data_IF_929019082910
#
_entry.id   IF_929019082910
#
_cell.length_a   1.000
_cell.length_b   1.000
_cell.length_c   1.000
_cell.angle_alpha   90.00
_cell.angle_beta   90.00
_cell.angle_gamma   90.00
#
_symmetry.space_group_name_H-M   'P 1'
#
loop_
_entity.id
_entity.type
_entity.pdbx_description
1 polymer ?
2 non-polymer ?
3 non-polymer ?
4 non-polymer ?
5 water ?
#
# COMPACT_ATOMS: atom_id res chain seq x y z
N UNK A 11 -0.39 21.45 15.88
CA UNK A 11 -1.10 22.54 15.24
C UNK A 11 -0.21 23.27 14.23
N UNK A 12 1.09 23.32 14.54
CA UNK A 12 2.04 23.93 13.63
C UNK A 12 2.10 23.17 12.31
N UNK A 13 2.29 21.85 12.38
CA UNK A 13 2.34 21.04 11.17
C UNK A 13 1.01 21.09 10.43
N UNK A 14 -0.11 21.07 11.16
CA UNK A 14 -1.42 21.17 10.52
C UNK A 14 -1.60 22.54 9.87
N UNK A 15 -1.10 23.60 10.51
CA UNK A 15 -1.21 24.94 9.94
C UNK A 15 -0.47 25.03 8.62
N UNK A 16 0.77 24.52 8.58
CA UNK A 16 1.56 24.58 7.36
C UNK A 16 0.95 23.72 6.26
N UNK A 17 0.52 22.50 6.61
CA UNK A 17 -0.01 21.60 5.59
C UNK A 17 -1.32 22.11 5.01
N UNK A 18 -2.20 22.65 5.86
CA UNK A 18 -3.47 23.17 5.36
C UNK A 18 -3.28 24.39 4.48
N UNK A 19 -2.24 25.19 4.74
CA UNK A 19 -2.00 26.41 3.98
C UNK A 19 -1.22 26.18 2.70
N UNK A 20 -0.69 24.99 2.48
CA UNK A 20 0.15 24.74 1.32
C UNK A 20 -0.69 24.59 0.06
N UNK A 21 -0.04 24.79 -1.08
CA UNK A 21 -0.59 24.45 -2.39
C UNK A 21 -0.15 23.04 -2.72
N UNK A 22 -1.05 22.25 -3.29
CA UNK A 22 -0.79 20.84 -3.61
C UNK A 22 -0.31 20.77 -5.06
N UNK A 23 0.97 20.48 -5.31
CA UNK A 23 1.42 20.32 -6.70
C UNK A 23 0.71 19.16 -7.39
N UNK A 24 0.74 19.19 -8.72
CA UNK A 24 0.03 18.23 -9.52
C UNK A 24 0.64 16.84 -9.40
N UNK A 25 -0.07 15.85 -9.94
CA UNK A 25 0.41 14.48 -9.88
C UNK A 25 1.65 14.29 -10.75
N UNK A 26 1.72 14.98 -11.88
CA UNK A 26 2.91 14.89 -12.73
C UNK A 26 4.12 15.51 -12.04
N UNK A 27 3.93 16.66 -11.39
CA UNK A 27 5.03 17.31 -10.69
C UNK A 27 5.56 16.43 -9.56
N UNK A 28 4.67 15.76 -8.84
CA UNK A 28 5.07 14.95 -7.69
C UNK A 28 5.52 13.55 -8.06
N UNK A 29 5.32 13.13 -9.32
CA UNK A 29 5.80 11.85 -9.86
C UNK A 29 5.11 10.65 -9.24
N UNK A 30 3.92 10.83 -8.64
CA UNK A 30 3.24 9.72 -7.97
C UNK A 30 2.54 8.78 -8.93
N UNK A 31 2.55 9.05 -10.24
CA UNK A 31 2.01 8.13 -11.23
C UNK A 31 3.04 7.11 -11.69
N UNK A 32 4.32 7.30 -11.35
CA UNK A 32 5.37 6.41 -11.80
C UNK A 32 5.49 5.20 -10.89
N UNK A 33 5.56 4.01 -11.50
CA UNK A 33 5.79 2.79 -10.73
C UNK A 33 7.16 2.79 -10.06
N UNK A 34 8.05 3.66 -10.52
CA UNK A 34 9.44 3.71 -10.00
C UNK A 34 9.60 4.82 -8.98
N UNK A 35 8.50 5.37 -8.50
CA UNK A 35 8.55 6.47 -7.56
C UNK A 35 9.34 6.10 -6.31
N UNK A 36 10.04 7.08 -5.76
CA UNK A 36 10.79 6.93 -4.52
C UNK A 36 10.55 8.15 -3.64
N UNK A 37 10.85 8.01 -2.35
CA UNK A 37 10.52 9.03 -1.36
C UNK A 37 11.71 9.50 -0.54
N UNK A 38 12.93 9.11 -0.90
CA UNK A 38 14.09 9.39 -0.05
C UNK A 38 14.35 10.89 0.08
N UNK A 39 14.02 11.67 -0.95
CA UNK A 39 14.33 13.09 -0.96
C UNK A 39 13.17 13.97 -0.50
N UNK A 40 12.13 13.37 0.09
CA UNK A 40 10.92 14.10 0.46
C UNK A 40 10.84 14.24 1.98
N UNK A 41 10.39 15.41 2.42
CA UNK A 41 10.12 15.64 3.83
C UNK A 41 8.77 15.02 4.22
N UNK A 42 8.49 15.02 5.52
CA UNK A 42 7.20 14.54 6.00
C UNK A 42 6.05 15.33 5.38
N UNK A 43 6.19 16.66 5.33
CA UNK A 43 5.14 17.50 4.75
C UNK A 43 4.95 17.19 3.27
N UNK A 44 6.03 16.90 2.56
CA UNK A 44 5.92 16.60 1.13
C UNK A 44 5.17 15.30 0.89
N UNK A 45 5.37 14.30 1.75
CA UNK A 45 4.60 13.07 1.64
C UNK A 45 3.13 13.31 1.94
N UNK A 46 2.83 14.22 2.87
CA UNK A 46 1.44 14.57 3.15
C UNK A 46 0.80 15.24 1.94
N UNK A 47 1.58 16.03 1.20
CA UNK A 47 1.04 16.70 0.01
C UNK A 47 0.77 15.71 -1.11
N UNK A 48 1.68 14.75 -1.32
CA UNK A 48 1.44 13.71 -2.31
C UNK A 48 0.18 12.91 -1.95
N UNK A 49 -0.06 12.70 -0.66
CA UNK A 49 -1.24 11.94 -0.23
C UNK A 49 -2.52 12.71 -0.53
N UNK A 50 -2.53 14.02 -0.27
CA UNK A 50 -3.68 14.84 -0.65
C UNK A 50 -3.92 14.75 -2.15
N UNK A 51 -2.85 14.83 -2.94
CA UNK A 51 -2.97 14.73 -4.39
C UNK A 51 -3.54 13.37 -4.81
N UNK A 52 -3.22 12.31 -4.07
CA UNK A 52 -3.77 11.00 -4.38
C UNK A 52 -5.29 11.00 -4.20
N UNK A 53 -5.77 11.54 -3.08
CA UNK A 53 -7.22 11.61 -2.86
C UNK A 53 -7.89 12.50 -3.89
N UNK A 54 -7.20 13.53 -4.37
CA UNK A 54 -7.81 14.52 -5.26
C UNK A 54 -7.98 13.97 -6.68
N UNK A 55 -6.92 13.37 -7.23
CA UNK A 55 -6.96 12.91 -8.61
C UNK A 55 -7.70 11.59 -8.78
N UNK A 56 -8.08 10.94 -7.69
CA UNK A 56 -9.02 9.82 -7.75
C UNK A 56 -10.46 10.28 -7.54
N UNK A 57 -10.69 11.59 -7.47
CA UNK A 57 -12.00 12.21 -7.30
C UNK A 57 -12.65 11.85 -5.98
N UNK A 58 -11.87 11.42 -4.99
CA UNK A 58 -12.43 11.04 -3.69
C UNK A 58 -12.86 12.27 -2.90
N UNK A 59 -12.09 13.36 -3.00
CA UNK A 59 -12.48 14.60 -2.33
C UNK A 59 -13.78 15.14 -2.91
N UNK A 60 -13.98 14.96 -4.21
CA UNK A 60 -15.18 15.46 -4.86
C UNK A 60 -16.39 14.58 -4.55
N UNK A 61 -16.32 13.30 -4.92
CA UNK A 61 -17.47 12.40 -4.84
C UNK A 61 -17.92 12.15 -3.41
N UNK A 62 -17.12 12.49 -2.40
CA UNK A 62 -17.49 12.25 -1.02
C UNK A 62 -17.33 13.49 -0.14
N UNK A 63 -17.12 14.66 -0.74
CA UNK A 63 -17.22 15.95 -0.07
C UNK A 63 -16.38 16.01 1.21
N UNK A 64 -15.09 15.71 1.06
CA UNK A 64 -14.16 15.84 2.16
C UNK A 64 -13.74 17.29 2.33
N UNK A 65 -13.77 17.78 3.56
CA UNK A 65 -13.29 19.12 3.85
C UNK A 65 -11.78 19.10 4.00
N UNK A 66 -11.13 20.15 3.50
CA UNK A 66 -9.68 20.14 3.34
C UNK A 66 -8.96 19.92 4.68
N UNK A 67 -9.37 20.65 5.72
CA UNK A 67 -8.68 20.55 7.00
C UNK A 67 -8.95 19.21 7.69
N UNK A 68 -10.05 18.53 7.34
CA UNK A 68 -10.31 17.21 7.93
C UNK A 68 -9.39 16.17 7.29
N UNK A 69 -9.20 16.24 5.97
CA UNK A 69 -8.28 15.32 5.30
C UNK A 69 -6.85 15.57 5.76
N UNK A 70 -6.44 16.84 5.86
CA UNK A 70 -5.11 17.15 6.36
C UNK A 70 -4.91 16.62 7.77
N UNK A 71 -5.91 16.82 8.64
CA UNK A 71 -5.82 16.32 10.00
C UNK A 71 -5.80 14.79 10.04
N UNK A 72 -6.55 14.16 9.13
CA UNK A 72 -6.56 12.70 9.08
C UNK A 72 -5.21 12.16 8.62
N UNK A 73 -4.63 12.77 7.58
CA UNK A 73 -3.33 12.33 7.09
C UNK A 73 -2.27 12.48 8.17
N UNK A 74 -2.30 13.61 8.90
CA UNK A 74 -1.33 13.82 9.96
C UNK A 74 -1.56 12.88 11.13
N UNK A 75 -2.80 12.47 11.37
CA UNK A 75 -3.06 11.49 12.42
C UNK A 75 -2.54 10.11 12.04
N UNK A 76 -2.72 9.73 10.77
CA UNK A 76 -2.21 8.43 10.31
C UNK A 76 -0.69 8.41 10.38
N UNK A 77 -0.04 9.46 9.89
CA UNK A 77 1.42 9.52 9.91
C UNK A 77 1.95 9.48 11.35
N UNK A 78 1.27 10.16 12.26
CA UNK A 78 1.74 10.24 13.64
C UNK A 78 1.70 8.89 14.34
N UNK A 79 0.77 8.01 13.94
CA UNK A 79 0.60 6.72 14.60
C UNK A 79 1.44 5.61 13.96
N UNK A 80 2.42 5.96 13.13
CA UNK A 80 3.49 5.05 12.75
C UNK A 80 4.73 5.42 13.56
N UNK A 81 5.57 4.42 13.82
CA UNK A 81 6.71 4.60 14.71
C UNK A 81 7.97 4.83 13.88
N UNK A 82 8.64 5.95 14.15
CA UNK A 82 9.85 6.30 13.41
C UNK A 82 11.00 5.36 13.75
N UNK A 83 11.02 4.81 14.96
CA UNK A 83 12.13 3.95 15.38
C UNK A 83 12.11 2.59 14.71
N UNK A 84 11.08 2.27 13.93
CA UNK A 84 11.01 1.02 13.19
C UNK A 84 11.60 1.25 11.80
N UNK A 85 12.55 0.39 11.42
CA UNK A 85 13.36 0.65 10.23
C UNK A 85 12.52 0.64 8.96
N UNK A 86 11.70 -0.39 8.77
CA UNK A 86 10.91 -0.51 7.55
C UNK A 86 9.42 -0.29 7.77
N UNK A 87 8.82 -0.96 8.74
CA UNK A 87 7.37 -0.86 8.97
C UNK A 87 7.07 0.46 9.64
N UNK A 88 7.11 1.53 8.85
CA UNK A 88 6.89 2.88 9.36
C UNK A 88 5.98 3.62 8.37
N UNK A 89 5.85 4.94 8.57
CA UNK A 89 4.95 5.73 7.74
C UNK A 89 5.37 5.73 6.28
N UNK A 90 6.68 5.79 6.02
CA UNK A 90 7.16 5.86 4.64
C UNK A 90 6.79 4.59 3.87
N UNK A 91 6.80 3.44 4.54
CA UNK A 91 6.33 2.22 3.89
C UNK A 91 4.84 2.29 3.59
N UNK A 92 4.06 2.83 4.52
CA UNK A 92 2.63 3.00 4.27
C UNK A 92 2.39 4.02 3.16
N UNK A 93 3.16 5.11 3.15
CA UNK A 93 3.06 6.08 2.08
C UNK A 93 3.40 5.47 0.73
N UNK A 94 4.45 4.65 0.69
CA UNK A 94 4.84 4.01 -0.56
C UNK A 94 3.79 3.00 -1.03
N UNK A 95 3.21 2.26 -0.10
CA UNK A 95 2.16 1.31 -0.46
C UNK A 95 0.96 2.02 -1.07
N UNK A 96 0.60 3.19 -0.54
CA UNK A 96 -0.49 3.96 -1.11
C UNK A 96 -0.13 4.53 -2.47
N UNK A 97 1.12 4.98 -2.63
CA UNK A 97 1.56 5.48 -3.93
C UNK A 97 1.46 4.40 -4.99
N UNK A 98 1.88 3.18 -4.67
CA UNK A 98 1.78 2.10 -5.64
C UNK A 98 0.34 1.80 -6.00
N UNK A 99 -0.55 1.86 -5.01
CA UNK A 99 -1.98 1.70 -5.29
C UNK A 99 -2.47 2.78 -6.25
N UNK A 100 -2.01 4.02 -6.05
CA UNK A 100 -2.36 5.10 -6.97
C UNK A 100 -1.84 4.81 -8.37
N UNK A 101 -0.57 4.42 -8.49
CA UNK A 101 0.01 4.14 -9.79
C UNK A 101 -0.67 2.96 -10.47
N UNK A 102 -1.04 1.94 -9.69
CA UNK A 102 -1.72 0.79 -10.26
C UNK A 102 -3.11 1.16 -10.77
N UNK A 103 -3.80 2.07 -10.08
CA UNK A 103 -5.12 2.48 -10.53
C UNK A 103 -5.03 3.37 -11.76
N UNK A 104 -4.03 4.25 -11.81
CA UNK A 104 -3.91 5.20 -12.92
C UNK A 104 -3.06 4.61 -14.05
N UNK A 105 -1.74 4.54 -13.85
CA UNK A 105 -0.86 4.04 -14.89
C UNK A 105 -1.17 2.61 -15.26
N UNK A 106 -1.56 1.80 -14.27
CA UNK A 106 -1.99 0.44 -14.51
C UNK A 106 -3.43 0.31 -14.95
N UNK A 107 -4.17 1.42 -15.02
CA UNK A 107 -5.52 1.42 -15.56
C UNK A 107 -6.46 0.47 -14.82
N UNK A 108 -6.14 0.15 -13.56
CA UNK A 108 -7.04 -0.67 -12.76
C UNK A 108 -8.26 0.12 -12.29
N UNK A 109 -8.21 1.46 -12.38
CA UNK A 109 -9.27 2.31 -11.87
C UNK A 109 -10.63 1.98 -12.47
N UNK A 110 -10.65 1.67 -13.77
CA UNK A 110 -11.90 1.48 -14.51
C UNK A 110 -12.62 0.21 -14.13
N UNK A 111 -11.90 -0.74 -13.53
CA UNK A 111 -12.46 -2.02 -13.12
C UNK A 111 -13.12 -1.99 -11.74
N UNK A 112 -13.00 -0.89 -11.01
CA UNK A 112 -13.50 -0.83 -9.63
C UNK A 112 -14.47 0.33 -9.45
N UNK A 113 -15.28 0.23 -8.41
CA UNK A 113 -16.20 1.30 -8.05
C UNK A 113 -15.47 2.38 -7.24
N UNK A 114 -16.18 3.48 -7.01
CA UNK A 114 -15.60 4.57 -6.22
C UNK A 114 -15.42 4.15 -4.77
N UNK A 115 -16.37 3.40 -4.22
CA UNK A 115 -16.26 2.94 -2.84
C UNK A 115 -15.07 1.99 -2.67
N UNK A 116 -14.84 1.13 -3.65
CA UNK A 116 -13.68 0.23 -3.59
C UNK A 116 -12.38 1.01 -3.65
N UNK A 117 -12.29 2.00 -4.55
CA UNK A 117 -11.09 2.82 -4.65
C UNK A 117 -10.85 3.60 -3.37
N UNK A 118 -11.92 4.19 -2.82
CA UNK A 118 -11.80 4.93 -1.57
C UNK A 118 -11.28 4.04 -0.44
N UNK A 119 -11.77 2.80 -0.39
CA UNK A 119 -11.36 1.90 0.69
C UNK A 119 -9.92 1.44 0.53
N UNK A 120 -9.50 1.18 -0.72
CA UNK A 120 -8.15 0.70 -0.96
C UNK A 120 -7.11 1.75 -0.58
N UNK A 121 -7.36 3.02 -0.91
CA UNK A 121 -6.41 4.07 -0.58
C UNK A 121 -6.31 4.27 0.93
N UNK A 122 -7.44 4.25 1.62
CA UNK A 122 -7.42 4.34 3.09
C UNK A 122 -6.73 3.12 3.68
N UNK A 123 -7.00 1.94 3.13
CA UNK A 123 -6.40 0.71 3.65
C UNK A 123 -4.88 0.72 3.45
N UNK A 124 -4.44 1.08 2.24
CA UNK A 124 -3.00 1.09 1.97
C UNK A 124 -2.25 2.03 2.91
N UNK A 125 -2.85 3.18 3.22
CA UNK A 125 -2.21 4.12 4.13
C UNK A 125 -2.24 3.65 5.56
N UNK A 126 -3.24 2.84 5.93
CA UNK A 126 -3.47 2.47 7.32
C UNK A 126 -3.07 1.03 7.64
N UNK A 127 -2.69 0.23 6.64
CA UNK A 127 -2.59 -1.22 6.82
C UNK A 127 -1.53 -1.65 7.81
N UNK A 128 -0.63 -0.77 8.23
CA UNK A 128 0.44 -1.16 9.15
C UNK A 128 0.50 -0.26 10.39
N UNK A 129 -0.61 0.39 10.74
CA UNK A 129 -0.60 1.38 11.81
C UNK A 129 -0.13 0.77 13.12
N UNK A 130 0.75 1.50 13.81
CA UNK A 130 1.26 1.15 15.14
C UNK A 130 2.11 -0.12 15.10
N UNK A 131 2.72 -0.41 13.97
CA UNK A 131 3.70 -1.49 13.88
C UNK A 131 4.95 -1.12 14.68
N UNK A 132 5.47 -2.07 15.44
CA UNK A 132 6.63 -1.84 16.30
C UNK A 132 7.81 -2.73 15.95
N UNK A 133 7.85 -3.26 14.73
CA UNK A 133 8.96 -4.11 14.31
C UNK A 133 8.68 -5.59 14.45
N UNK A 134 9.22 -6.38 13.52
CA UNK A 134 8.97 -7.82 13.52
C UNK A 134 9.48 -8.48 14.78
N UNK A 135 10.56 -7.96 15.37
CA UNK A 135 11.14 -8.51 16.57
C UNK A 135 10.51 -7.96 17.84
N UNK A 136 9.43 -7.20 17.71
CA UNK A 136 8.64 -6.79 18.87
C UNK A 136 7.22 -7.31 18.73
N UNK A 137 7.09 -8.60 18.40
CA UNK A 137 5.78 -9.21 18.18
C UNK A 137 5.05 -9.54 19.46
N UNK A 138 5.77 -9.63 20.59
CA UNK A 138 5.17 -10.14 21.82
C UNK A 138 4.20 -9.15 22.44
N UNK A 139 4.51 -7.85 22.35
CA UNK A 139 3.77 -6.78 23.04
C UNK A 139 2.30 -6.81 22.66
N UNK A 140 2.00 -7.41 21.51
CA UNK A 140 0.67 -7.44 20.91
C UNK A 140 0.28 -6.05 20.46
N UNK A 152 -4.40 -16.20 13.06
CA UNK A 152 -5.65 -15.57 12.68
C UNK A 152 -5.46 -14.08 12.40
N UNK A 153 -4.19 -13.69 12.22
CA UNK A 153 -3.79 -12.33 11.81
C UNK A 153 -3.99 -11.33 12.94
N UNK A 154 -3.29 -11.52 14.06
CA UNK A 154 -3.45 -10.64 15.22
C UNK A 154 -3.07 -9.21 14.86
N UNK A 155 -1.89 -9.03 14.26
CA UNK A 155 -1.38 -7.67 13.98
C UNK A 155 -2.31 -6.93 13.00
N UNK A 156 -2.80 -7.62 11.98
CA UNK A 156 -3.66 -6.97 11.01
C UNK A 156 -4.98 -6.52 11.63
N UNK A 157 -5.46 -7.25 12.64
CA UNK A 157 -6.65 -6.80 13.36
C UNK A 157 -6.34 -5.58 14.22
N UNK A 158 -5.14 -5.53 14.82
CA UNK A 158 -4.72 -4.33 15.54
C UNK A 158 -4.57 -3.15 14.59
N UNK A 159 -4.08 -3.41 13.38
CA UNK A 159 -3.90 -2.34 12.41
C UNK A 159 -5.24 -1.74 12.00
N UNK A 160 -6.24 -2.59 11.73
CA UNK A 160 -7.56 -2.08 11.39
C UNK A 160 -8.17 -1.31 12.55
N UNK A 161 -7.97 -1.80 13.77
CA UNK A 161 -8.52 -1.10 14.93
C UNK A 161 -7.94 0.30 15.08
N UNK A 162 -6.64 0.43 14.87
CA UNK A 162 -6.02 1.76 14.84
C UNK A 162 -6.61 2.61 13.72
N UNK A 163 -6.87 1.99 12.56
CA UNK A 163 -7.44 2.71 11.43
C UNK A 163 -8.83 3.23 11.75
N UNK A 164 -9.67 2.42 12.38
CA UNK A 164 -11.03 2.83 12.69
C UNK A 164 -11.06 3.92 13.74
N UNK A 165 -10.19 3.83 14.75
CA UNK A 165 -10.16 4.86 15.79
C UNK A 165 -9.81 6.23 15.22
N UNK A 166 -8.83 6.28 14.31
CA UNK A 166 -8.47 7.54 13.68
C UNK A 166 -9.60 8.05 12.78
N UNK A 167 -10.27 7.14 12.07
CA UNK A 167 -11.40 7.52 11.24
C UNK A 167 -12.55 8.10 12.06
N UNK A 168 -12.64 7.70 13.34
CA UNK A 168 -13.71 8.16 14.22
C UNK A 168 -13.30 9.34 15.09
N UNK A 169 -12.03 9.74 15.06
CA UNK A 169 -11.57 10.81 15.94
C UNK A 169 -12.18 12.15 15.53
N UNK A 170 -12.45 13.03 16.49
CA UNK A 170 -12.98 14.35 16.16
C UNK A 170 -12.03 15.11 15.25
N UNK A 171 -12.60 15.75 14.22
CA UNK A 171 -11.84 16.48 13.24
C UNK A 171 -11.18 15.65 12.16
N UNK A 172 -11.27 14.32 12.24
CA UNK A 172 -10.55 13.42 11.34
C UNK A 172 -11.49 12.57 10.50
N UNK A 173 -12.79 12.86 10.51
CA UNK A 173 -13.78 11.95 9.92
C UNK A 173 -13.97 12.26 8.44
N UNK A 174 -13.05 11.75 7.63
CA UNK A 174 -13.11 11.97 6.19
C UNK A 174 -14.21 11.17 5.50
N UNK A 175 -14.91 10.30 6.22
CA UNK A 175 -16.01 9.53 5.65
C UNK A 175 -17.37 10.06 6.09
N UNK A 176 -17.42 11.25 6.68
CA UNK A 176 -18.68 11.81 7.17
C UNK A 176 -19.67 12.04 6.03
N UNK A 177 -19.17 12.31 4.82
CA UNK A 177 -20.02 12.56 3.68
C UNK A 177 -20.68 11.36 3.07
N UNK A 178 -20.37 10.16 3.54
CA UNK A 178 -20.97 8.94 3.03
C UNK A 178 -22.27 8.63 3.77
N UNK A 179 -23.23 8.07 3.04
CA UNK A 179 -24.44 7.58 3.68
C UNK A 179 -24.10 6.39 4.57
N UNK A 180 -25.07 5.99 5.40
CA UNK A 180 -24.83 4.88 6.32
C UNK A 180 -24.56 3.59 5.54
N UNK A 181 -25.23 3.43 4.39
CA UNK A 181 -24.98 2.25 3.55
C UNK A 181 -23.58 2.28 2.96
N UNK A 182 -23.19 3.41 2.37
CA UNK A 182 -21.84 3.55 1.84
C UNK A 182 -20.80 3.34 2.93
N UNK A 183 -21.05 3.90 4.11
CA UNK A 183 -20.09 3.81 5.21
C UNK A 183 -19.90 2.37 5.65
N UNK A 184 -20.99 1.64 5.84
CA UNK A 184 -20.90 0.23 6.23
C UNK A 184 -20.17 -0.58 5.15
N UNK A 185 -20.44 -0.28 3.88
CA UNK A 185 -19.79 -0.99 2.80
C UNK A 185 -18.29 -0.69 2.77
N UNK A 186 -17.93 0.59 2.91
CA UNK A 186 -16.53 0.99 2.79
C UNK A 186 -15.69 0.41 3.93
N UNK A 187 -16.23 0.40 5.15
CA UNK A 187 -15.48 -0.17 6.28
C UNK A 187 -15.27 -1.67 6.09
N UNK A 188 -16.28 -2.37 5.56
CA UNK A 188 -16.12 -3.80 5.29
C UNK A 188 -14.99 -4.06 4.31
N UNK A 189 -14.90 -3.25 3.25
CA UNK A 189 -13.82 -3.40 2.28
C UNK A 189 -12.49 -3.00 2.90
N UNK A 190 -12.47 -1.91 3.66
CA UNK A 190 -11.25 -1.47 4.33
C UNK A 190 -10.70 -2.59 5.22
N UNK A 191 -11.59 -3.23 5.98
CA UNK A 191 -11.14 -4.26 6.92
C UNK A 191 -10.57 -5.46 6.17
N UNK A 192 -11.26 -5.94 5.14
CA UNK A 192 -10.75 -7.08 4.37
C UNK A 192 -9.46 -6.74 3.65
N UNK A 193 -9.30 -5.49 3.21
CA UNK A 193 -8.07 -5.09 2.53
C UNK A 193 -6.89 -5.07 3.48
N UNK A 194 -7.10 -4.60 4.71
CA UNK A 194 -6.03 -4.61 5.70
C UNK A 194 -5.72 -6.04 6.12
N UNK A 195 -6.75 -6.88 6.31
CA UNK A 195 -6.52 -8.27 6.67
C UNK A 195 -5.77 -9.01 5.58
N UNK A 196 -5.95 -8.62 4.32
CA UNK A 196 -5.27 -9.27 3.22
C UNK A 196 -3.77 -9.06 3.24
N UNK A 197 -3.29 -8.02 3.93
CA UNK A 197 -1.86 -7.76 4.01
C UNK A 197 -1.13 -8.75 4.92
N UNK A 198 -1.84 -9.69 5.53
CA UNK A 198 -1.21 -10.80 6.22
C UNK A 198 -0.71 -11.80 5.19
N UNK A 199 0.61 -12.03 5.14
CA UNK A 199 1.17 -12.95 4.15
C UNK A 199 0.55 -14.34 4.25
N UNK A 200 0.18 -14.76 5.46
CA UNK A 200 -0.49 -16.05 5.63
C UNK A 200 -1.76 -16.12 4.81
N UNK A 201 -2.56 -15.05 4.83
CA UNK A 201 -3.78 -15.01 4.03
C UNK A 201 -3.46 -15.01 2.54
N UNK A 202 -2.40 -14.32 2.13
CA UNK A 202 -2.01 -14.33 0.73
C UNK A 202 -1.63 -15.73 0.27
N UNK A 203 -0.83 -16.43 1.09
CA UNK A 203 -0.42 -17.79 0.74
C UNK A 203 -1.63 -18.71 0.66
N UNK A 204 -2.61 -18.48 1.53
CA UNK A 204 -3.79 -19.36 1.58
C UNK A 204 -4.64 -19.21 0.33
N UNK A 205 -4.83 -17.98 -0.16
CA UNK A 205 -5.81 -17.70 -1.19
C UNK A 205 -5.21 -17.53 -2.58
N UNK A 206 -3.89 -17.47 -2.72
CA UNK A 206 -3.30 -17.19 -4.03
C UNK A 206 -3.50 -18.34 -5.01
N UNK A 207 -3.57 -19.58 -4.51
CA UNK A 207 -3.79 -20.71 -5.40
C UNK A 207 -5.10 -20.62 -6.14
N UNK A 208 -6.16 -20.19 -5.47
CA UNK A 208 -7.44 -19.99 -6.12
C UNK A 208 -7.35 -18.87 -7.16
N UNK A 209 -6.65 -17.78 -6.84
CA UNK A 209 -6.47 -16.69 -7.79
C UNK A 209 -5.70 -17.15 -9.02
N UNK A 210 -4.63 -17.92 -8.81
CA UNK A 210 -3.82 -18.38 -9.93
C UNK A 210 -4.59 -19.40 -10.78
N UNK A 211 -5.31 -20.31 -10.14
CA UNK A 211 -6.03 -21.35 -10.88
C UNK A 211 -7.12 -20.72 -11.76
N UNK A 212 -7.76 -19.65 -11.28
CA UNK A 212 -8.78 -18.99 -12.09
C UNK A 212 -8.18 -18.36 -13.33
N UNK A 213 -6.98 -17.79 -13.22
CA UNK A 213 -6.34 -17.16 -14.36
C UNK A 213 -5.82 -18.21 -15.34
N UNK A 214 -5.29 -19.31 -14.82
CA UNK A 214 -4.77 -20.37 -15.69
C UNK A 214 -5.88 -20.96 -16.56
N UNK A 215 -7.07 -21.14 -15.99
CA UNK A 215 -8.20 -21.68 -16.74
C UNK A 215 -8.94 -20.62 -17.55
N UNK A 216 -8.39 -19.41 -17.65
CA UNK A 216 -9.02 -18.31 -18.37
C UNK A 216 -10.43 -18.06 -17.85
N UNK A 217 -10.63 -18.22 -16.53
CA UNK A 217 -11.99 -18.12 -15.94
C UNK A 217 -12.10 -16.97 -14.92
N UNK A 218 -11.22 -15.97 -14.98
CA UNK A 218 -11.24 -14.90 -13.99
C UNK A 218 -12.24 -13.84 -14.40
N UNK A 219 -13.24 -13.60 -13.56
CA UNK A 219 -14.31 -12.65 -13.84
C UNK A 219 -14.54 -11.82 -12.60
N UNK A 220 -14.40 -10.50 -12.74
CA UNK A 220 -14.55 -9.61 -11.60
C UNK A 220 -16.00 -9.28 -11.29
N UNK A 221 -16.92 -9.47 -12.24
CA UNK A 221 -18.34 -9.26 -11.95
C UNK A 221 -18.81 -10.21 -10.85
N UNK A 222 -18.19 -11.37 -10.73
CA UNK A 222 -18.41 -12.26 -9.59
C UNK A 222 -17.95 -11.56 -8.32
N UNK A 223 -18.82 -11.40 -7.32
CA UNK A 223 -18.39 -10.74 -6.07
C UNK A 223 -17.25 -11.46 -5.37
N UNK A 224 -17.28 -12.80 -5.34
CA UNK A 224 -16.24 -13.55 -4.64
C UNK A 224 -14.87 -13.33 -5.28
N UNK A 225 -14.83 -13.25 -6.61
CA UNK A 225 -13.55 -13.05 -7.29
C UNK A 225 -13.08 -11.61 -7.17
N UNK A 226 -14.02 -10.65 -7.10
CA UNK A 226 -13.64 -9.25 -6.93
C UNK A 226 -12.94 -9.05 -5.59
N UNK A 227 -13.50 -9.61 -4.53
CA UNK A 227 -12.86 -9.53 -3.22
C UNK A 227 -11.49 -10.19 -3.23
N UNK A 228 -11.35 -11.31 -3.94
CA UNK A 228 -10.07 -11.99 -4.03
C UNK A 228 -9.04 -11.13 -4.77
N UNK A 229 -9.46 -10.44 -5.83
CA UNK A 229 -8.56 -9.58 -6.56
C UNK A 229 -8.11 -8.40 -5.71
N UNK A 230 -9.03 -7.82 -4.92
CA UNK A 230 -8.67 -6.73 -4.03
C UNK A 230 -7.64 -7.19 -2.99
N UNK A 231 -7.77 -8.44 -2.52
CA UNK A 231 -6.79 -8.98 -1.59
C UNK A 231 -5.42 -9.09 -2.24
N UNK A 232 -5.37 -9.63 -3.46
CA UNK A 232 -4.09 -9.76 -4.15
C UNK A 232 -3.50 -8.41 -4.51
N UNK A 233 -4.35 -7.44 -4.85
CA UNK A 233 -3.84 -6.11 -5.18
C UNK A 233 -3.19 -5.44 -3.97
N UNK A 234 -3.77 -5.64 -2.78
CA UNK A 234 -3.18 -5.08 -1.57
C UNK A 234 -1.81 -5.68 -1.31
N UNK A 235 -1.66 -6.99 -1.52
CA UNK A 235 -0.37 -7.63 -1.34
C UNK A 235 0.64 -7.13 -2.36
N UNK A 236 0.19 -6.90 -3.60
CA UNK A 236 1.10 -6.41 -4.63
C UNK A 236 1.65 -5.03 -4.28
N UNK A 237 0.79 -4.14 -3.75
CA UNK A 237 1.25 -2.84 -3.32
C UNK A 237 2.10 -2.92 -2.06
N UNK A 238 1.74 -3.84 -1.16
CA UNK A 238 2.45 -3.98 0.11
C UNK A 238 3.92 -4.33 -0.11
N UNK A 239 4.20 -5.25 -1.03
CA UNK A 239 5.56 -5.74 -1.28
C UNK A 239 6.24 -5.02 -2.42
N UNK A 240 5.63 -3.96 -2.96
CA UNK A 240 6.06 -3.37 -4.23
C UNK A 240 7.45 -2.74 -4.16
N UNK A 241 8.07 -2.66 -2.99
CA UNK A 241 9.45 -2.21 -2.92
C UNK A 241 10.38 -3.13 -3.70
N UNK A 242 10.03 -4.41 -3.78
CA UNK A 242 10.82 -5.39 -4.51
C UNK A 242 10.86 -5.13 -6.01
N UNK A 243 10.02 -4.22 -6.51
CA UNK A 243 9.95 -3.92 -7.93
C UNK A 243 10.72 -2.66 -8.32
N UNK A 244 11.27 -1.93 -7.35
CA UNK A 244 11.84 -0.62 -7.60
C UNK A 244 13.16 -0.73 -8.38
N UNK A 245 13.60 0.37 -8.99
CA UNK A 245 14.92 0.38 -9.64
C UNK A 245 16.02 -0.02 -8.66
N UNK A 246 17.07 -0.60 -9.21
CA UNK A 246 18.13 -1.24 -8.41
C UNK A 246 18.68 -0.35 -7.29
N UNK A 247 19.05 0.91 -7.52
CA UNK A 247 19.55 1.72 -6.40
C UNK A 247 18.54 1.91 -5.29
N UNK A 248 17.25 1.97 -5.61
CA UNK A 248 16.24 2.11 -4.57
C UNK A 248 16.03 0.80 -3.83
N UNK A 249 16.02 -0.33 -4.55
CA UNK A 249 15.78 -1.61 -3.91
C UNK A 249 16.91 -1.98 -2.96
N UNK A 250 18.16 -1.68 -3.34
CA UNK A 250 19.28 -1.90 -2.43
C UNK A 250 19.09 -1.18 -1.12
N UNK A 251 18.57 0.04 -1.17
CA UNK A 251 18.35 0.82 0.05
C UNK A 251 17.19 0.27 0.87
N UNK A 252 16.11 -0.15 0.20
CA UNK A 252 14.98 -0.73 0.93
C UNK A 252 15.39 -2.05 1.57
N UNK A 253 16.14 -2.88 0.84
CA UNK A 253 16.64 -4.12 1.42
C UNK A 253 17.51 -3.85 2.64
N UNK A 254 18.21 -2.72 2.65
CA UNK A 254 18.97 -2.32 3.83
C UNK A 254 18.05 -2.09 5.02
N UNK A 255 16.93 -1.38 4.79
CA UNK A 255 15.99 -1.11 5.87
C UNK A 255 15.38 -2.41 6.41
N UNK A 256 15.04 -3.34 5.50
CA UNK A 256 14.48 -4.62 5.93
C UNK A 256 15.50 -5.38 6.77
N UNK A 257 16.75 -5.40 6.32
CA UNK A 257 17.79 -6.10 7.07
C UNK A 257 18.05 -5.43 8.42
N UNK A 258 17.94 -4.10 8.48
CA UNK A 258 18.09 -3.41 9.75
C UNK A 258 16.99 -3.83 10.72
N UNK A 259 15.73 -3.83 10.25
CA UNK A 259 14.62 -4.18 11.13
C UNK A 259 14.70 -5.64 11.56
N UNK A 260 15.10 -6.53 10.65
CA UNK A 260 15.08 -7.96 10.96
C UNK A 260 16.22 -8.34 11.91
N UNK A 261 17.43 -7.87 11.62
CA UNK A 261 18.59 -8.34 12.41
C UNK A 261 18.98 -7.39 13.55
N UNK A 262 19.09 -6.10 13.28
CA UNK A 262 19.65 -5.18 14.30
C UNK A 262 18.58 -4.41 15.07
N UNK A 263 17.36 -4.95 15.21
CA UNK A 263 16.34 -4.14 15.90
C UNK A 263 15.49 -5.04 16.78
N UNK A 264 14.91 -4.47 17.84
CA UNK A 264 14.04 -5.25 18.74
C UNK A 264 14.56 -5.25 20.17
N UNK A 285 27.44 -11.37 2.91
CA UNK A 285 26.15 -11.15 3.57
C UNK A 285 25.07 -12.07 3.00
N UNK A 286 24.11 -12.44 3.84
CA UNK A 286 23.02 -13.31 3.43
C UNK A 286 21.92 -12.59 2.67
N UNK A 287 21.94 -11.25 2.65
CA UNK A 287 20.85 -10.49 2.04
C UNK A 287 20.59 -10.89 0.58
N UNK A 288 21.60 -11.01 -0.29
CA UNK A 288 21.29 -11.29 -1.71
C UNK A 288 20.49 -12.56 -1.94
N UNK A 289 20.86 -13.66 -1.29
CA UNK A 289 20.13 -14.92 -1.51
C UNK A 289 18.77 -14.89 -0.83
N UNK A 290 18.64 -14.18 0.28
CA UNK A 290 17.32 -14.03 0.92
C UNK A 290 16.37 -13.24 0.03
N UNK A 291 16.90 -12.25 -0.70
CA UNK A 291 16.06 -11.50 -1.62
C UNK A 291 15.62 -12.36 -2.79
N UNK A 292 16.49 -13.25 -3.26
CA UNK A 292 16.13 -14.14 -4.38
C UNK A 292 15.05 -15.12 -3.95
N UNK A 293 15.21 -15.73 -2.77
CA UNK A 293 14.19 -16.66 -2.29
C UNK A 293 12.85 -15.99 -2.06
N UNK A 294 12.86 -14.78 -1.49
CA UNK A 294 11.63 -14.02 -1.31
C UNK A 294 10.99 -13.71 -2.67
N UNK A 295 11.80 -13.38 -3.68
CA UNK A 295 11.27 -13.09 -5.00
C UNK A 295 10.67 -14.35 -5.63
N UNK A 296 11.37 -15.48 -5.50
CA UNK A 296 10.88 -16.73 -6.10
C UNK A 296 9.63 -17.23 -5.40
N UNK A 297 9.64 -17.26 -4.07
CA UNK A 297 8.56 -17.91 -3.33
C UNK A 297 7.31 -17.06 -3.25
N UNK A 298 7.42 -15.73 -3.31
CA UNK A 298 6.32 -14.84 -2.99
C UNK A 298 5.95 -13.94 -4.17
N UNK A 299 6.94 -13.28 -4.77
CA UNK A 299 6.66 -12.09 -5.57
C UNK A 299 6.37 -12.38 -7.03
N UNK A 300 7.17 -13.24 -7.68
CA UNK A 300 7.13 -13.36 -9.13
C UNK A 300 5.75 -13.77 -9.62
N UNK A 301 5.17 -14.81 -9.04
CA UNK A 301 3.85 -15.27 -9.48
C UNK A 301 2.81 -14.18 -9.33
N UNK A 302 2.83 -13.46 -8.19
CA UNK A 302 1.83 -12.43 -7.95
C UNK A 302 1.87 -11.35 -9.01
N UNK A 303 3.06 -10.81 -9.30
CA UNK A 303 3.16 -9.74 -10.29
C UNK A 303 2.91 -10.26 -11.70
N UNK A 304 3.13 -11.55 -11.94
CA UNK A 304 2.72 -12.14 -13.21
C UNK A 304 1.20 -12.18 -13.31
N UNK A 305 0.53 -12.69 -12.27
CA UNK A 305 -0.93 -12.72 -12.26
C UNK A 305 -1.52 -11.34 -12.42
N UNK A 306 -0.91 -10.33 -11.78
CA UNK A 306 -1.38 -8.96 -11.91
C UNK A 306 -1.24 -8.46 -13.34
N UNK A 307 -0.19 -8.91 -14.05
CA UNK A 307 0.01 -8.45 -15.42
C UNK A 307 -1.02 -9.05 -16.36
N UNK A 308 -1.41 -10.31 -16.14
CA UNK A 308 -2.46 -10.92 -16.95
C UNK A 308 -3.78 -10.18 -16.79
N UNK A 309 -4.06 -9.69 -15.58
CA UNK A 309 -5.31 -8.99 -15.34
C UNK A 309 -5.26 -7.59 -15.97
N UNK A 310 -4.10 -6.95 -15.96
CA UNK A 310 -3.94 -5.64 -16.58
C UNK A 310 -2.51 -5.53 -17.09
N UNK A 311 -2.35 -5.49 -18.42
CA UNK A 311 -1.02 -5.49 -19.02
C UNK A 311 -0.22 -4.24 -18.67
N UNK A 312 -0.88 -3.17 -18.24
CA UNK A 312 -0.20 -1.94 -17.87
C UNK A 312 0.48 -2.03 -16.50
N UNK A 313 0.27 -3.11 -15.76
CA UNK A 313 1.00 -3.38 -14.53
C UNK A 313 2.29 -4.13 -14.79
N UNK A 314 2.68 -4.28 -16.06
CA UNK A 314 3.93 -4.96 -16.40
C UNK A 314 5.18 -4.35 -15.76
N UNK A 315 5.33 -3.02 -15.64
CA UNK A 315 6.55 -2.49 -15.00
C UNK A 315 6.80 -3.03 -13.61
N UNK A 316 5.76 -3.46 -12.89
CA UNK A 316 5.97 -4.08 -11.59
C UNK A 316 6.62 -5.45 -11.74
N UNK A 317 6.11 -6.27 -12.66
CA UNK A 317 6.74 -7.55 -12.95
C UNK A 317 8.12 -7.35 -13.54
N UNK A 318 8.27 -6.38 -14.44
CA UNK A 318 9.57 -6.10 -15.06
C UNK A 318 10.60 -5.70 -14.02
N UNK A 319 10.25 -4.72 -13.17
CA UNK A 319 11.19 -4.29 -12.14
C UNK A 319 11.53 -5.39 -11.16
N UNK A 320 10.55 -6.25 -10.85
CA UNK A 320 10.82 -7.38 -9.96
C UNK A 320 11.80 -8.36 -10.59
N UNK A 321 11.74 -8.52 -11.92
CA UNK A 321 12.65 -9.45 -12.59
C UNK A 321 14.08 -8.90 -12.61
N UNK A 322 14.22 -7.61 -12.91
CA UNK A 322 15.56 -7.02 -12.95
C UNK A 322 16.23 -7.06 -11.58
N UNK A 323 15.44 -6.97 -10.51
CA UNK A 323 16.01 -7.07 -9.16
C UNK A 323 16.44 -8.50 -8.83
N UNK A 324 15.73 -9.50 -9.37
CA UNK A 324 16.19 -10.87 -9.20
C UNK A 324 17.51 -11.09 -9.93
N UNK A 325 17.65 -10.48 -11.11
CA UNK A 325 18.91 -10.58 -11.84
C UNK A 325 20.07 -10.01 -11.04
N UNK A 326 19.88 -8.81 -10.48
CA UNK A 326 20.97 -8.15 -9.76
C UNK A 326 21.31 -8.89 -8.47
N UNK A 327 20.28 -9.30 -7.71
CA UNK A 327 20.53 -9.97 -6.43
C UNK A 327 21.21 -11.32 -6.63
N UNK A 328 20.79 -12.06 -7.66
CA UNK A 328 21.38 -13.37 -7.90
C UNK A 328 22.85 -13.28 -8.24
N UNK A 329 23.24 -12.26 -9.02
CA UNK A 329 24.65 -12.09 -9.36
C UNK A 329 25.49 -11.82 -8.10
N UNK A 330 24.99 -10.99 -7.19
CA UNK A 330 25.70 -10.75 -5.94
C UNK A 330 25.77 -12.02 -5.10
N UNK A 331 24.70 -12.83 -5.13
CA UNK A 331 24.70 -14.07 -4.37
C UNK A 331 25.77 -15.04 -4.88
N UNK A 332 26.04 -14.96 -6.19
CA UNK A 332 26.97 -15.90 -6.85
C UNK A 332 28.43 -15.51 -6.60
N UNK A 333 28.67 -14.32 -6.06
CA UNK A 333 30.05 -13.94 -5.70
C UNK A 333 30.29 -14.26 -4.23
X LIG B 1 15.16 -10.23 3.65
X LIG B 1 13.84 -10.59 3.90
X LIG B 1 12.91 -10.88 2.75
X LIG B 1 12.05 -9.71 2.39
X LIG B 1 10.12 -8.46 2.70
X LIG B 1 8.88 -8.31 3.33
X LIG B 1 8.09 -7.18 3.07
X LIG B 1 6.80 -7.03 3.75
X LIG B 1 6.04 -5.94 3.78
X LIG B 1 5.24 -5.57 4.96
X LIG B 1 8.54 -6.23 2.16
X LIG B 1 9.75 -6.37 1.52
X LIG B 1 10.55 -7.49 1.79
X LIG B 1 11.85 -7.66 1.13
X LIG B 1 13.39 -10.63 5.23
X LIG B 1 11.51 -10.79 6.82
X LIG B 1 11.32 -9.36 7.27
X LIG B 1 11.93 -8.90 8.42
X LIG B 1 11.79 -7.57 8.81
X LIG B 1 11.02 -6.70 8.05
X LIG B 1 10.42 -7.19 6.93
X LIG B 1 10.54 -8.48 6.51
X LIG B 1 14.27 -10.33 6.27
X LIG B 1 15.59 -9.97 6.00
X LIG B 1 4.71 -4.46 5.05
X LIG B 1 12.33 -6.86 0.32
X LIG B 1 10.88 -9.59 3.00
X LIG B 1 16.01 -9.90 4.69
X LIG B 1 5.13 -6.47 5.90
X LIG B 1 17.61 -9.36 4.33
X LIG B 1 12.54 -8.80 1.49
X LIG B 1 12.07 -10.89 5.47
X LIG B 1 9.66 -6.34 6.18
X LIG C 1 2.92 -3.58 5.03
X LIG D 1 1.78 -5.67 7.79
#
# INVERSE_FOLDING_TARGET
>A
SYHASAAEEETRELQSLAAAVVPSAQTLKITDFSFSDFELSDLETALCTIRMFTDLNLVQNFQMKHEVLCRWILSVKKNYRKNVAYHNWRHAFNTAQCMFAALKAGKIQNKLTDLEILALLIAALSHDLDHRGVNNSYIQRSEHPLAQLYCHSIMEHHHFDQCLMILNSPGNQILSGLSIEEYKTTLKIIKQAILATDLALYIKRRGEFFELIRKNQFNLEDPHQKELFLAMLMTACDLSAITKPWPIQQRIAELVATEFFDQGDRERKELNIEPTDLMNREKKNKIPSMQVGFIDAICLQLYEALTHVSEDCFPLLDGCRKNRQKWQALAEQ
>B hetero
1 WD3 C1 C2 C3 C4 C5 C6 C7 C8 C9 C10 C11 C12 C13 C14 C15 C16 C17 C18 C19 C20 C21 C22 C23 C24 O1 O2 N C O CL N1 N2 F
>C hetero
1 ZN ZN
>D hetero
1 MG MG
#
